data_IF_374459067353
#
_entry.id   IF_374459067353
#
_cell.length_a   1.000
_cell.length_b   1.000
_cell.length_c   1.000
_cell.angle_alpha   90.00
_cell.angle_beta   90.00
_cell.angle_gamma   90.00
#
_symmetry.space_group_name_H-M   'P 1'
#
loop_
_entity.id
_entity.type
_entity.pdbx_description
1 polymer ?
#
# COMPACT_ATOMS: atom_id res chain seq x y z
N UNK A 1 16.98 -45.42 25.94
CA UNK A 1 16.38 -44.32 25.91
C UNK A 1 16.96 -43.19 25.18
N UNK A 2 16.70 -42.06 24.65
CA UNK A 2 16.79 -41.04 23.60
C UNK A 2 15.88 -40.44 22.67
N UNK A 3 14.77 -41.21 22.10
CA UNK A 3 14.04 -40.69 21.27
C UNK A 3 12.99 -39.15 22.05
N UNK A 4 13.31 -39.00 23.39
CA UNK A 4 12.73 -37.78 23.28
C UNK A 4 13.11 -36.56 22.87
N UNK A 5 14.77 -36.32 22.90
CA UNK A 5 14.97 -34.96 22.43
C UNK A 5 14.69 -34.48 21.29
N UNK A 6 14.72 -35.77 20.02
CA UNK A 6 14.15 -34.82 18.31
C UNK A 6 12.47 -34.56 18.29
N UNK A 7 11.94 -34.83 19.65
CA UNK A 7 10.73 -35.20 19.56
C UNK A 7 10.54 -33.33 19.51
N UNK A 8 11.35 -32.31 20.46
CA UNK A 8 11.14 -31.04 20.97
C UNK A 8 11.80 -29.96 20.05
N UNK A 9 12.77 -30.06 19.03
CA UNK A 9 13.27 -29.54 18.07
C UNK A 9 12.15 -29.38 17.11
N UNK A 10 11.90 -30.72 16.41
CA UNK A 10 10.72 -30.79 15.56
C UNK A 10 9.43 -29.69 16.01
N UNK A 11 8.78 -29.91 17.14
CA UNK A 11 7.83 -28.81 17.47
C UNK A 11 8.53 -27.36 17.53
N UNK A 12 9.51 -26.93 18.02
CA UNK A 12 9.99 -25.97 18.06
C UNK A 12 9.71 -25.31 16.43
N UNK A 13 10.42 -26.03 15.78
CA UNK A 13 10.80 -25.09 14.26
C UNK A 13 9.52 -25.23 13.90
N UNK A 14 8.54 -26.09 13.87
CA UNK A 14 7.18 -25.87 13.25
C UNK A 14 6.16 -25.13 13.93
N UNK A 15 6.43 -24.59 15.26
CA UNK A 15 5.51 -23.44 15.17
C UNK A 15 6.35 -21.80 14.88
N UNK A 16 7.71 -21.70 14.93
CA UNK A 16 7.97 -20.70 14.24
C UNK A 16 7.64 -20.41 12.94
N UNK A 17 7.90 -21.55 11.86
CA UNK A 17 7.24 -21.41 10.69
C UNK A 17 5.46 -21.32 10.42
N UNK A 18 4.98 -21.48 11.18
CA UNK A 18 3.52 -21.01 11.21
C UNK A 18 3.08 -19.64 11.93
N UNK A 19 3.88 -19.37 12.71
CA UNK A 19 3.96 -17.64 12.82
C UNK A 19 4.11 -16.71 11.55
N UNK A 20 4.61 -17.26 10.96
CA UNK A 20 5.21 -16.29 9.75
C UNK A 20 4.00 -16.13 8.55
N UNK A 21 2.66 -17.45 8.53
CA UNK A 21 1.80 -17.13 7.21
C UNK A 21 0.46 -16.93 7.80
N UNK A 22 0.34 -15.52 8.39
CA UNK A 22 -0.70 -14.64 8.95
C UNK A 22 -1.18 -13.48 7.76
N UNK A 23 -0.01 -14.12 6.46
CA UNK A 23 -0.30 -12.90 5.42
C UNK A 23 -1.23 -13.17 4.98
N UNK A 24 -2.77 -12.28 5.21
CA UNK A 24 -3.58 -12.27 3.82
C UNK A 24 -3.74 -12.00 2.84
N UNK A 25 -3.19 -13.37 2.27
CA UNK A 25 -2.67 -13.02 0.68
C UNK A 25 -4.02 -12.33 -0.33
N UNK A 26 -4.28 -10.66 0.07
CA UNK A 26 -5.37 -10.21 -0.83
C UNK A 26 -4.33 -10.15 -2.04
N UNK A 27 -5.72 -10.31 -2.47
CA UNK A 27 -5.13 -10.39 -4.26
C UNK A 27 -4.82 -9.10 -4.78
N UNK A 28 -3.48 -8.97 -5.59
CA UNK A 28 -3.38 -7.90 -5.98
C UNK A 28 -4.21 -6.95 -7.02
N UNK A 29 -4.36 -5.60 -6.73
CA UNK A 29 -5.20 -4.68 -7.22
C UNK A 29 -4.31 -4.30 -8.62
N UNK A 30 -4.96 -4.74 -9.52
CA UNK A 30 -3.91 -4.49 -10.79
C UNK A 30 -5.06 -3.54 -11.83
N UNK A 31 -4.88 -2.33 -12.32
CA UNK A 31 -5.61 -1.24 -12.93
C UNK A 31 -4.51 -0.49 -13.90
N UNK A 32 -4.65 -0.27 -15.33
CA UNK A 32 -3.92 0.39 -16.58
C UNK A 32 -5.01 1.70 -16.19
N UNK A 33 -4.14 2.74 -16.67
CA UNK A 33 -4.79 4.33 -16.61
C UNK A 33 -4.20 5.04 -16.93
N UNK A 34 -4.50 6.44 -17.63
CA UNK A 34 -3.78 7.45 -18.05
C UNK A 34 -4.30 8.68 -16.95
N UNK A 35 -2.88 9.48 -17.32
CA UNK A 35 -2.94 10.88 -16.71
C UNK A 35 -2.28 12.36 -17.59
N UNK A 36 -2.78 13.01 -17.86
CA UNK A 36 -2.63 14.68 -18.15
C UNK A 36 -2.32 15.45 -17.54
N UNK A 37 -0.81 16.14 -17.19
CA UNK A 37 -0.57 17.17 -16.26
C UNK A 37 -0.63 16.67 -14.82
N UNK A 38 -1.18 18.02 -14.20
CA UNK A 38 -1.14 17.56 -12.69
C UNK A 38 -2.15 17.48 -11.98
N UNK A 39 -3.38 17.05 -13.07
CA UNK A 39 -4.76 16.03 -12.72
C UNK A 39 -4.45 14.85 -12.53
N UNK A 40 -4.11 14.72 -11.08
CA UNK A 40 -3.90 13.48 -10.43
C UNK A 40 -5.13 12.61 -10.69
N UNK A 41 -4.80 11.28 -10.86
CA UNK A 41 -5.59 10.00 -11.07
C UNK A 41 -5.33 9.48 -9.90
N UNK A 42 -6.45 9.30 -8.91
CA UNK A 42 -6.30 9.08 -7.59
C UNK A 42 -6.87 7.64 -7.48
N UNK A 43 -6.23 6.37 -6.92
CA UNK A 43 -7.04 4.87 -6.26
C UNK A 43 -7.20 4.80 -5.14
N UNK A 44 -7.99 4.89 -4.49
CA UNK A 44 -8.89 4.09 -2.91
C UNK A 44 -8.23 2.98 -2.79
N UNK A 45 -7.35 3.42 -1.64
CA UNK A 45 -6.74 2.10 -0.58
C UNK A 45 -7.45 1.81 0.52
N UNK A 46 -8.50 0.99 0.83
CA UNK A 46 -8.53 1.13 2.69
C UNK A 46 -7.50 -0.07 2.82
N UNK A 47 -6.70 0.21 4.39
CA UNK A 47 -5.92 -0.72 5.24
C UNK A 47 -6.54 -0.72 6.79
N UNK A 48 -6.40 -2.12 6.93
CA UNK A 48 -6.48 -2.19 8.31
C UNK A 48 -5.83 -1.77 9.14
N UNK A 49 -5.76 -0.93 10.57
CA UNK A 49 -4.64 -1.10 11.83
C UNK A 49 -3.79 -2.40 11.23
N UNK A 50 -2.33 -1.33 11.58
CA UNK A 50 -1.04 -2.24 10.91
C UNK A 50 -0.94 -2.66 9.93
N UNK A 51 -1.55 -3.01 9.19
CA UNK A 51 -1.72 -3.02 7.77
C UNK A 51 -0.54 -2.81 6.95
N UNK A 52 0.09 -3.62 6.03
CA UNK A 52 1.21 -3.13 5.13
C UNK A 52 0.60 -2.99 3.84
N UNK A 53 0.71 -2.20 3.11
CA UNK A 53 0.45 -2.19 1.59
C UNK A 53 1.97 -1.77 0.48
N UNK A 54 1.92 -2.29 -0.69
CA UNK A 54 2.99 -1.44 -1.76
C UNK A 54 2.16 -1.21 -2.59
N UNK A 55 2.83 -0.72 -3.33
CA UNK A 55 2.55 0.15 -4.32
C UNK A 55 3.65 0.57 -5.74
N UNK A 56 3.12 0.12 -6.88
CA UNK A 56 4.14 -0.14 -7.74
C UNK A 56 2.94 0.46 -8.77
N UNK A 57 4.02 1.84 -9.75
CA UNK A 57 3.82 2.12 -11.35
C UNK A 57 4.43 2.36 -11.94
N UNK A 58 4.02 1.61 -13.43
CA UNK A 58 5.19 1.71 -14.88
C UNK A 58 4.71 2.77 -15.16
N UNK A 59 5.19 3.71 -16.10
CA UNK A 59 5.11 4.38 -16.87
C UNK A 59 5.98 5.00 -18.38
N UNK A 60 5.33 4.85 -19.53
CA UNK A 60 6.08 5.34 -20.84
C UNK A 60 6.65 6.90 -20.37
N UNK A 61 6.35 7.55 -19.97
CA UNK A 61 6.65 8.73 -19.53
C UNK A 61 7.23 9.16 -17.92
N UNK A 62 8.10 10.40 -17.63
CA UNK A 62 8.16 10.73 -15.74
C UNK A 62 6.78 10.55 -15.28
N UNK A 63 6.28 10.38 -14.16
CA UNK A 63 5.02 10.35 -13.77
C UNK A 63 5.56 10.98 -12.06
N UNK A 64 4.67 10.70 -11.13
CA UNK A 64 4.97 11.41 -9.66
C UNK A 64 3.34 10.70 -8.62
N UNK A 65 3.96 9.88 -7.88
CA UNK A 65 3.60 9.08 -7.53
C UNK A 65 3.31 9.43 -5.78
N UNK A 66 2.30 9.61 -5.28
CA UNK A 66 2.07 9.66 -3.57
C UNK A 66 1.22 8.71 -3.45
N UNK A 67 1.03 9.15 -1.62
CA UNK A 67 0.37 7.83 -1.20
C UNK A 67 -0.22 9.20 -0.14
N UNK A 68 -1.30 9.30 -0.09
CA UNK A 68 -2.17 10.39 0.53
C UNK A 68 -2.95 9.85 1.62
N UNK A 69 -2.41 9.80 2.79
CA UNK A 69 -3.57 9.91 3.90
C UNK A 69 -4.56 10.22 3.71
N UNK A 70 -5.83 9.77 4.27
CA UNK A 70 -7.00 10.59 4.58
C UNK A 70 -7.54 10.90 6.19
N UNK A 71 -7.19 11.38 6.79
CA UNK A 71 -7.44 11.65 8.00
C UNK A 71 -8.60 11.79 8.20
N UNK A 72 -9.46 11.75 9.61
CA UNK A 72 -11.15 12.18 9.96
C UNK A 72 -10.47 13.78 10.81
N UNK A 73 -11.10 14.74 10.24
CA UNK A 73 -10.70 16.13 11.09
C UNK A 73 -11.61 16.74 11.53
N UNK A 74 -13.21 15.96 12.02
CA UNK A 74 -13.95 16.43 12.29
C UNK A 74 -15.07 16.93 11.27
N UNK A 75 -16.46 17.54 11.62
CA UNK A 75 -17.65 18.19 10.87
C UNK A 75 -17.83 16.64 9.40
N UNK A 76 -17.70 15.94 9.32
CA UNK A 76 -17.76 15.09 7.95
C UNK A 76 -16.66 15.17 7.15
N UNK A 77 -15.55 15.76 7.64
CA UNK A 77 -14.70 16.59 6.44
C UNK A 77 -13.36 15.76 6.76
N UNK A 78 -12.99 15.49 5.81
CA UNK A 78 -11.61 14.09 5.48
C UNK A 78 -10.67 15.14 5.09
N UNK A 79 -9.34 15.23 5.61
CA UNK A 79 -8.50 16.02 5.73
C UNK A 79 -7.53 15.32 4.55
N UNK A 80 -6.20 15.95 4.28
CA UNK A 80 -5.48 15.02 3.16
C UNK A 80 -3.50 15.30 3.42
N UNK A 81 -3.16 14.37 3.98
CA UNK A 81 -1.84 14.78 4.41
C UNK A 81 -1.01 13.92 2.98
N UNK A 82 -0.14 14.27 2.42
CA UNK A 82 1.02 13.08 2.03
C UNK A 82 1.59 12.34 2.81
N UNK A 83 1.50 11.49 3.05
CA UNK A 83 2.68 10.33 3.80
C UNK A 83 3.48 10.08 3.19
N UNK A 84 3.90 9.54 1.70
CA UNK A 84 4.65 9.40 0.80
C UNK A 84 4.79 10.07 -0.50
N UNK A 85 6.10 10.35 -1.42
CA UNK A 85 5.58 10.71 -2.24
C UNK A 85 7.33 10.00 -3.22
N UNK A 86 6.89 9.68 -4.00
CA UNK A 86 7.79 9.37 -5.30
C UNK A 86 9.24 10.52 -5.87
N UNK A 87 9.94 10.77 -6.62
CA UNK A 87 10.86 11.51 -7.40
C UNK A 87 10.20 11.29 -8.61
N UNK A 88 9.55 12.02 -9.71
CA UNK A 88 9.78 12.01 -11.06
C UNK A 88 10.17 10.99 -12.01
N UNK A 89 9.57 9.84 -12.54
CA UNK A 89 10.39 8.70 -12.71
C UNK A 89 9.35 7.53 -13.88
N UNK A 90 10.27 6.99 -14.24
CA UNK A 90 8.64 5.77 -15.07
C UNK A 90 8.60 4.64 -14.63
N UNK A 91 9.43 4.37 -13.77
CA UNK A 91 9.11 3.42 -12.20
C UNK A 91 9.04 3.76 -11.08
N UNK A 92 8.23 3.50 -10.19
CA UNK A 92 8.09 4.04 -8.95
C UNK A 92 7.06 2.24 -8.08
N UNK A 93 7.88 2.83 -7.00
CA UNK A 93 7.68 1.80 -5.60
C UNK A 93 7.69 1.98 -4.80
N UNK A 94 6.62 2.32 -4.08
CA UNK A 94 6.16 3.13 -2.85
C UNK A 94 5.87 1.51 -1.83
N UNK A 95 6.02 1.84 -0.32
CA UNK A 95 5.38 0.85 0.75
C UNK A 95 5.09 1.53 1.73
N UNK A 96 3.79 1.27 2.11
CA UNK A 96 3.67 1.90 3.88
C UNK A 96 2.70 1.21 4.74
N UNK A 97 3.00 1.49 5.81
CA UNK A 97 2.32 0.82 6.80
C UNK A 97 1.10 1.67 7.59
N UNK A 98 -0.15 1.33 7.41
CA UNK A 98 -1.14 1.88 8.74
C UNK A 98 -0.99 1.79 9.62
N UNK A 99 -0.75 2.68 10.58
CA UNK A 99 -1.06 3.00 12.31
C UNK A 99 -1.37 1.41 12.63
N UNK A 100 -1.45 1.53 14.21
CA UNK A 100 -1.70 -0.19 14.19
C UNK A 100 -2.98 0.38 15.65
N UNK A 101 -3.46 1.69 15.87
CA UNK A 101 -4.45 2.17 16.29
C UNK A 101 -5.54 2.43 15.18
N UNK A 102 -6.56 1.77 15.88
CA UNK A 102 -8.08 1.56 15.22
C UNK A 102 -8.53 3.57 14.81
N UNK A 103 -8.60 3.77 13.44
CA UNK A 103 -8.97 5.08 13.11
C UNK A 103 -10.64 5.69 13.68
N UNK A 104 -10.43 7.17 14.00
CA UNK A 104 -11.37 7.42 15.02
C UNK A 104 -12.84 6.88 14.48
N UNK A 105 -13.24 7.30 13.09
CA UNK A 105 -14.61 7.09 12.74
C UNK A 105 -14.74 5.82 11.86
N UNK A 106 -13.76 5.09 11.70
CA UNK A 106 -13.58 3.95 10.45
C UNK A 106 -13.36 2.72 11.04
N UNK A 107 -13.35 1.81 10.48
CA UNK A 107 -13.02 0.65 10.73
C UNK A 107 -11.53 0.66 10.30
N UNK A 108 -11.11 1.09 8.77
CA UNK A 108 -9.82 0.94 7.93
C UNK A 108 -9.80 2.31 8.05
N UNK A 109 -8.50 2.75 8.01
CA UNK A 109 -7.39 3.81 7.38
C UNK A 109 -7.79 4.23 5.55
N UNK A 110 -7.77 5.10 5.47
CA UNK A 110 -8.42 5.48 3.90
C UNK A 110 -7.23 6.28 3.53
N UNK A 111 -6.65 5.58 2.40
CA UNK A 111 -5.58 6.63 1.55
C UNK A 111 -5.56 6.56 0.16
N UNK A 112 -5.44 7.77 -0.67
CA UNK A 112 -5.47 7.85 -2.22
C UNK A 112 -3.55 7.44 -2.32
N UNK A 113 -3.89 6.46 -3.59
CA UNK A 113 -2.45 6.41 -4.53
C UNK A 113 -2.85 7.52 -5.49
N UNK A 114 -1.70 8.37 -5.41
CA UNK A 114 -2.14 9.94 -6.08
C UNK A 114 -1.19 9.77 -7.58
N UNK A 115 -1.28 9.70 -8.77
CA UNK A 115 -0.85 9.39 -9.98
C UNK A 115 -0.74 10.50 -10.58
N UNK A 116 0.05 11.61 -10.98
CA UNK A 116 -0.40 12.92 -11.59
C UNK A 116 1.43 12.97 -12.53
N UNK A 117 1.49 13.44 -13.98
CA UNK A 117 2.36 14.12 -14.57
C UNK A 117 3.15 15.34 -14.96
N UNK A 118 4.11 15.57 -14.61
CA UNK A 118 4.63 17.11 -14.69
C UNK A 118 4.89 17.65 -16.19
N UNK A 119 4.62 17.08 -16.95
CA UNK A 119 4.46 16.66 -18.59
C UNK A 119 2.84 17.23 -18.92
N UNK A 120 2.69 18.14 -19.83
CA UNK A 120 1.26 18.90 -20.18
C UNK A 120 1.27 17.45 -21.36
N UNK A 121 1.16 16.20 -21.34
CA UNK A 121 1.00 15.11 -22.58
C UNK A 121 0.44 13.95 -21.77
N UNK A 122 -1.03 13.04 -22.14
CA UNK A 122 -1.01 12.00 -21.52
C UNK A 122 -0.14 11.28 -21.60
N UNK A 123 0.22 10.45 -20.40
CA UNK A 123 0.69 9.36 -20.19
C UNK A 123 0.05 7.97 -20.20
N UNK A 124 0.31 7.09 -20.25
CA UNK A 124 -0.63 5.83 -19.81
C UNK A 124 0.31 5.16 -18.41
N UNK A 125 -0.02 4.70 -17.81
CA UNK A 125 0.80 3.96 -16.86
C UNK A 125 0.10 2.36 -16.18
N UNK A 126 0.38 1.60 -15.83
CA UNK A 126 -0.22 0.54 -15.06
C UNK A 126 0.30 0.28 -13.28
N UNK A 127 -0.63 0.24 -12.78
CA UNK A 127 -0.64 0.60 -11.50
C UNK A 127 -0.74 -1.33 -10.47
N UNK A 128 -0.11 -1.13 -9.47
CA UNK A 128 -0.10 -2.64 -8.65
C UNK A 128 -0.22 -2.00 -7.47
N UNK A 129 -1.23 -2.82 -6.45
CA UNK A 129 -1.10 -2.29 -5.12
C UNK A 129 -1.75 -3.68 -4.45
N UNK A 130 -0.62 -4.17 -3.62
CA UNK A 130 -0.68 -5.20 -3.15
C UNK A 130 -0.53 -5.16 -1.27
N UNK A 131 -1.45 -6.02 -0.63
CA UNK A 131 -1.95 -5.35 0.87
C UNK A 131 -1.87 -6.66 1.53
#
# INVERSE_FOLDING_TARGET
>A
MNSRITRKITALVLSVVLVLSLADASAALFKKGSVNGTNAQNELVNANPGQRFTVRVTSEQPTVVSIIGLPYVGNNKMGQNIVKKSAAGTYHFLEHRAPDKRPANSTYYQYYVSIYTPTGRWVDYTLEINK
#
